data_IF_923562895811
#
_entry.id   IF_923562895811
#
_cell.length_a   1.000
_cell.length_b   1.000
_cell.length_c   1.000
_cell.angle_alpha   90.00
_cell.angle_beta   90.00
_cell.angle_gamma   90.00
#
_symmetry.space_group_name_H-M   'P 1'
#
loop_
_entity.id
_entity.type
_entity.pdbx_description
1 polymer ?
#
# COMPACT_ATOMS: atom_id res chain seq x y z
N UNK A 1 -24.42 12.58 2.34
CA UNK A 1 -23.26 11.79 2.59
C UNK A 1 -22.49 13.34 2.35
N UNK A 2 -21.66 13.47 3.37
CA UNK A 2 -20.42 14.45 3.22
C UNK A 2 -19.66 14.31 1.81
N UNK A 3 -18.83 15.12 1.64
CA UNK A 3 -17.02 15.21 0.91
C UNK A 3 -16.71 14.03 1.88
N UNK A 4 -16.59 15.04 3.05
CA UNK A 4 -15.49 14.59 4.15
C UNK A 4 -15.45 12.86 4.59
N UNK A 5 -17.28 12.43 4.78
CA UNK A 5 -17.89 11.29 5.22
C UNK A 5 -17.47 10.44 4.09
N UNK A 6 -17.49 11.02 2.77
CA UNK A 6 -16.67 9.47 1.70
C UNK A 6 -15.74 9.92 1.50
N UNK A 7 -15.03 10.64 1.68
CA UNK A 7 -13.11 10.73 1.68
C UNK A 7 -12.60 9.76 2.47
N UNK A 8 -13.53 9.51 3.50
CA UNK A 8 -12.92 9.21 5.23
C UNK A 8 -13.42 7.41 4.41
N UNK A 9 -14.62 7.30 4.21
CA UNK A 9 -14.96 5.94 3.57
C UNK A 9 -13.86 5.17 2.52
N UNK A 10 -13.06 6.09 1.47
CA UNK A 10 -12.08 5.45 0.61
C UNK A 10 -11.07 5.48 1.63
N UNK A 11 -10.19 6.41 2.22
CA UNK A 11 -9.52 6.20 2.96
C UNK A 11 -9.21 5.10 4.11
N UNK A 12 -10.52 4.58 4.35
CA UNK A 12 -10.11 3.48 5.48
C UNK A 12 -10.21 2.31 4.34
N UNK A 13 -10.97 2.37 3.16
CA UNK A 13 -10.91 1.27 2.49
C UNK A 13 -9.48 0.99 1.77
N UNK A 14 -8.67 1.72 1.56
CA UNK A 14 -7.12 2.03 0.73
C UNK A 14 -6.14 1.43 2.53
N UNK A 15 -6.75 1.55 3.55
CA UNK A 15 -6.06 0.85 4.81
C UNK A 15 -6.30 -0.68 4.63
N UNK A 16 -7.47 -1.12 4.38
CA UNK A 16 -7.67 -2.33 4.43
C UNK A 16 -7.38 -2.96 3.13
N UNK A 17 -6.47 -2.24 2.15
CA UNK A 17 -6.15 -2.93 1.37
C UNK A 17 -5.08 -3.49 1.84
N UNK A 18 -3.95 -2.07 1.94
CA UNK A 18 -2.75 -2.36 3.12
C UNK A 18 -2.47 -2.73 3.90
N UNK A 19 -3.21 -3.04 5.28
CA UNK A 19 -3.33 -4.29 6.24
C UNK A 19 -3.35 -5.46 5.53
N UNK A 20 -4.42 -5.99 4.60
CA UNK A 20 -4.50 -7.12 3.67
C UNK A 20 -3.09 -7.21 3.14
N UNK A 21 -1.87 -6.44 2.19
CA UNK A 21 -0.85 -6.76 1.79
C UNK A 21 0.04 -7.29 3.03
N UNK A 22 0.44 -6.38 3.68
CA UNK A 22 1.18 -6.31 5.12
C UNK A 22 1.01 -7.95 5.70
N UNK A 23 -0.37 -8.37 6.30
CA UNK A 23 -0.86 -9.91 6.45
C UNK A 23 0.01 -11.01 5.41
N UNK A 24 -0.64 -10.49 4.02
CA UNK A 24 0.56 -11.61 3.01
C UNK A 24 1.84 -11.49 3.07
N UNK A 25 2.51 -10.22 3.47
CA UNK A 25 3.85 -9.83 2.77
C UNK A 25 3.98 -10.89 4.37
N UNK A 26 4.01 -10.84 5.18
CA UNK A 26 4.23 -11.78 6.77
C UNK A 26 4.32 -12.97 6.69
N UNK A 27 2.85 -13.77 5.57
CA UNK A 27 2.85 -15.06 5.36
C UNK A 27 3.90 -15.54 4.70
N UNK A 28 4.57 -14.65 3.51
CA UNK A 28 5.58 -14.63 2.71
C UNK A 28 6.83 -14.99 3.51
N UNK A 29 7.05 -13.84 4.35
CA UNK A 29 8.30 -14.03 5.17
C UNK A 29 8.44 -15.17 5.64
N UNK A 30 7.45 -15.88 6.64
CA UNK A 30 7.40 -17.15 7.13
C UNK A 30 7.62 -18.44 6.27
N UNK A 31 7.12 -18.08 4.78
CA UNK A 31 7.23 -19.15 4.16
C UNK A 31 8.50 -19.07 3.57
N UNK A 32 8.90 -18.28 3.54
CA UNK A 32 10.33 -17.62 2.75
C UNK A 32 11.46 -18.59 4.22
N UNK A 33 11.46 -17.91 5.39
CA UNK A 33 12.05 -18.78 6.63
C UNK A 33 11.79 -20.40 6.67
N UNK A 34 10.32 -21.20 6.24
CA UNK A 34 10.53 -22.07 6.53
C UNK A 34 11.21 -22.96 5.60
N UNK A 35 11.47 -22.28 3.86
CA UNK A 35 12.25 -22.75 2.92
C UNK A 35 13.59 -22.99 3.12
N UNK A 36 14.09 -21.73 3.40
CA UNK A 36 15.60 -21.59 4.06
C UNK A 36 15.98 -22.85 5.07
N UNK A 37 15.16 -23.22 6.33
CA UNK A 37 15.35 -23.99 6.88
C UNK A 37 15.39 -25.68 6.89
N UNK A 38 14.39 -25.48 5.66
CA UNK A 38 14.07 -27.12 5.28
C UNK A 38 15.20 -27.56 4.18
N UNK A 39 15.98 -26.50 3.55
CA UNK A 39 16.96 -26.45 2.46
C UNK A 39 18.05 -26.61 2.96
N UNK A 40 18.24 -25.57 4.50
CA UNK A 40 19.60 -26.04 5.21
C UNK A 40 19.85 -27.56 5.89
N UNK A 41 18.34 -28.00 6.29
CA UNK A 41 18.89 -29.24 6.89
C UNK A 41 18.73 -30.53 5.85
N UNK A 42 18.85 -30.09 4.48
CA UNK A 42 18.73 -31.24 3.60
C UNK A 42 20.13 -30.94 2.70
N UNK A 43 20.86 -30.00 3.46
CA UNK A 43 22.44 -29.53 2.93
C UNK A 43 22.28 -28.85 1.84
N UNK A 44 21.18 -27.97 0.86
CA UNK A 44 21.22 -27.22 -0.12
C UNK A 44 21.44 -26.10 0.48
N UNK A 45 22.89 -25.63 1.13
CA UNK A 45 23.25 -24.29 1.91
C UNK A 45 22.65 -23.37 0.52
N UNK A 46 23.22 -23.27 -0.67
CA UNK A 46 23.23 -22.05 -1.57
C UNK A 46 21.72 -21.64 -1.66
N UNK A 47 20.46 -22.48 -1.44
CA UNK A 47 19.05 -22.38 -1.70
C UNK A 47 18.76 -21.74 -0.46
N UNK A 48 19.27 -21.92 0.63
CA UNK A 48 18.77 -21.39 2.14
C UNK A 48 19.52 -19.83 1.79
N UNK A 49 20.39 -19.77 1.71
CA UNK A 49 21.48 -18.38 1.59
C UNK A 49 20.51 -17.56 0.47
N UNK A 50 20.01 -18.25 -0.52
CA UNK A 50 19.19 -17.08 -1.60
C UNK A 50 17.58 -16.90 -0.55
N UNK A 51 17.52 -17.98 -0.47
CA UNK A 51 16.25 -17.68 0.81
C UNK A 51 16.23 -16.50 1.61
N UNK A 52 17.25 -16.53 2.10
CA UNK A 52 17.55 -15.41 3.40
C UNK A 52 17.60 -13.93 2.65
N UNK A 53 18.30 -13.72 1.22
CA UNK A 53 17.72 -12.51 0.52
C UNK A 53 16.63 -12.57 0.06
N UNK A 54 16.11 -13.75 0.10
CA UNK A 54 14.20 -13.10 -0.73
C UNK A 54 13.40 -12.65 0.59
N UNK A 55 14.16 -13.43 1.62
CA UNK A 55 12.88 -12.74 3.73
C UNK A 55 13.68 -10.99 3.37
N UNK A 56 14.81 -10.81 3.15
CA UNK A 56 15.72 -9.63 3.37
C UNK A 56 14.16 -8.53 2.68
N UNK A 57 14.31 -8.88 1.09
CA UNK A 57 13.50 -8.28 0.43
C UNK A 57 11.99 -7.68 0.86
N UNK A 58 10.91 -8.95 1.36
CA UNK A 58 9.98 -9.36 2.18
C UNK A 58 9.85 -8.72 2.87
N UNK A 59 11.00 -7.98 3.63
CA UNK A 59 11.01 -7.57 4.66
C UNK A 59 11.31 -5.90 4.79
N UNK A 60 11.72 -5.31 3.62
CA UNK A 60 11.73 -4.35 2.87
C UNK A 60 10.70 -3.69 2.96
N UNK A 61 9.86 -4.78 1.73
CA UNK A 61 8.62 -4.41 1.67
C UNK A 61 7.55 -4.41 2.40
N UNK A 62 7.42 -5.06 3.52
CA UNK A 62 6.76 -4.53 5.17
C UNK A 62 6.89 -3.62 5.65
N UNK A 63 8.61 -2.90 5.71
CA UNK A 63 8.65 -1.86 5.88
C UNK A 63 7.93 -0.21 4.97
N UNK A 64 7.83 -0.76 3.80
CA UNK A 64 7.13 0.19 3.04
C UNK A 64 5.63 -0.06 3.10
N UNK A 65 5.35 -0.82 3.32
CA UNK A 65 3.22 -1.01 3.95
C UNK A 65 3.16 -0.24 5.15
N UNK A 66 4.22 -0.84 6.02
CA UNK A 66 4.14 0.23 6.98
C UNK A 66 3.79 1.40 7.26
N UNK A 67 4.82 2.06 6.36
CA UNK A 67 5.14 3.17 5.91
C UNK A 67 3.46 3.69 4.82
N UNK A 68 2.94 2.79 4.51
CA UNK A 68 1.48 3.73 3.91
C UNK A 68 0.59 3.28 4.73
N UNK A 69 0.68 2.69 5.75
CA UNK A 69 -0.45 2.61 7.03
C UNK A 69 -0.49 3.95 7.91
N UNK A 70 0.53 4.13 7.91
CA UNK A 70 1.16 5.79 8.95
C UNK A 70 0.56 6.77 8.08
N UNK A 71 0.57 6.95 6.45
CA UNK A 71 0.49 8.21 5.46
C UNK A 71 -1.25 7.98 5.26
N UNK A 72 -1.77 7.09 5.28
CA UNK A 72 -3.10 6.65 5.14
C UNK A 72 -4.00 6.99 6.82
N UNK A 73 -3.30 6.58 7.60
CA UNK A 73 -3.93 7.07 9.31
C UNK A 73 -3.62 8.57 9.55
N UNK A 74 -2.57 9.18 9.39
CA UNK A 74 -2.67 10.95 8.93
C UNK A 74 -3.59 10.93 8.28
N UNK A 75 -3.88 10.74 6.64
CA UNK A 75 -4.72 11.48 6.16
C UNK A 75 -6.19 11.62 6.32
N UNK A 76 -6.29 10.44 7.14
CA UNK A 76 -8.00 10.27 7.34
C UNK A 76 -7.63 10.86 8.72
N UNK A 77 -6.84 11.39 9.74
CA UNK A 77 -6.92 12.08 10.60
C UNK A 77 -6.67 13.63 10.86
N UNK A 78 -6.39 13.76 9.07
CA UNK A 78 -6.54 14.90 8.32
C UNK A 78 -8.13 15.45 7.81
N UNK A 79 -7.99 14.53 7.30
CA UNK A 79 -9.49 14.70 7.18
C UNK A 79 -10.82 14.58 7.85
N UNK A 80 -10.07 14.08 9.09
CA UNK A 80 -11.68 14.15 9.93
C UNK A 80 -11.13 15.03 10.72
N UNK A 81 -10.25 16.38 10.94
CA UNK A 81 -10.03 17.67 11.11
C UNK A 81 -10.91 18.63 10.62
N UNK A 82 -11.23 18.39 9.76
CA UNK A 82 -12.23 19.32 8.69
C UNK A 82 -13.17 19.72 9.43
N UNK A 83 -13.72 20.84 9.39
CA UNK A 83 -15.32 21.31 10.32
C UNK A 83 -16.18 20.57 9.54
N UNK A 84 -17.61 20.00 10.55
CA UNK A 84 -18.49 20.01 10.15
C UNK A 84 -19.41 21.26 8.89
N UNK A 85 -19.04 22.36 9.53
CA UNK A 85 -19.53 23.36 8.97
C UNK A 85 -17.98 24.60 8.41
N UNK A 86 -17.08 23.92 7.81
CA UNK A 86 -16.33 24.32 7.34
C UNK A 86 -16.73 25.51 6.41
N UNK A 87 -16.12 26.45 6.15
CA UNK A 87 -15.62 27.34 5.20
C UNK A 87 -15.07 26.80 3.99
N UNK A 88 -15.84 27.51 2.83
CA UNK A 88 -14.64 27.00 1.81
C UNK A 88 -13.24 27.06 1.74
N UNK A 89 -12.22 28.03 2.65
CA UNK A 89 -11.51 27.95 2.21
C UNK A 89 -10.53 27.06 3.25
N UNK A 90 -10.96 27.02 4.31
CA UNK A 90 -11.12 25.75 5.86
C UNK A 90 -10.63 24.58 4.98
N UNK A 91 -11.95 24.09 3.84
CA UNK A 91 -12.58 23.05 3.25
C UNK A 91 -11.13 22.82 2.21
N UNK A 92 -10.70 23.75 1.61
CA UNK A 92 -9.66 23.82 0.81
C UNK A 92 -8.05 23.44 1.40
N UNK A 93 -8.20 24.17 2.27
CA UNK A 93 -6.79 23.45 3.18
C UNK A 93 -6.56 22.78 4.06
N UNK A 94 -7.70 21.76 4.19
CA UNK A 94 -8.08 20.58 5.25
C UNK A 94 -7.43 19.63 3.99
N UNK A 95 -7.79 20.04 2.67
CA UNK A 95 -8.21 18.71 2.19
C UNK A 95 -6.91 18.20 1.28
N UNK A 96 -5.96 19.61 0.62
CA UNK A 96 -4.92 20.04 0.15
C UNK A 96 -3.67 18.86 0.59
N UNK A 97 -3.67 18.66 1.96
CA UNK A 97 -2.71 18.19 1.94
C UNK A 97 -3.05 16.10 2.24
N UNK A 98 -4.34 16.50 2.62
CA UNK A 98 -5.26 14.54 2.09
C UNK A 98 -4.61 14.13 0.70
N UNK A 99 -4.91 15.12 -0.67
CA UNK A 99 -4.92 15.18 -1.66
C UNK A 99 -3.13 14.60 -1.89
N UNK A 100 -1.95 15.52 -1.60
CA UNK A 100 -1.01 14.87 -1.44
C UNK A 100 -0.45 13.60 -0.98
N UNK A 101 -1.24 13.07 0.07
CA UNK A 101 -0.78 12.24 1.16
C UNK A 101 -1.44 10.77 -0.07
N UNK A 102 -2.67 10.87 -0.82
CA UNK A 102 -3.12 9.79 -1.66
C UNK A 102 -2.19 9.73 -2.90
N UNK A 103 -1.73 10.91 -3.32
CA UNK A 103 -0.89 10.84 -4.54
C UNK A 103 0.73 10.10 -3.85
N UNK A 104 1.16 10.50 -3.06
CA UNK A 104 2.29 9.87 -2.40
C UNK A 104 2.08 8.47 -2.10
N UNK A 105 0.87 7.56 -1.78
CA UNK A 105 0.08 6.65 -1.77
C UNK A 105 0.10 6.10 -2.87
N UNK A 106 -0.05 6.33 -3.81
CA UNK A 106 -0.15 5.57 -5.23
C UNK A 106 1.10 5.49 -5.38
N UNK A 107 2.14 6.24 -5.75
CA UNK A 107 3.76 6.39 -6.20
C UNK A 107 4.52 5.20 -5.50
N UNK A 108 4.35 5.23 -4.01
CA UNK A 108 4.20 4.22 -3.16
C UNK A 108 4.23 2.91 -3.53
N UNK A 109 3.23 2.51 -3.25
CA UNK A 109 2.54 1.40 -3.89
C UNK A 109 3.34 0.66 -4.94
N UNK A 110 3.05 1.80 -6.39
CA UNK A 110 3.47 1.86 -7.93
C UNK A 110 5.01 0.77 -7.51
N UNK A 111 5.83 1.73 -6.75
CA UNK A 111 7.20 1.21 -6.39
C UNK A 111 7.45 0.15 -5.69
N UNK A 112 6.39 -0.14 -5.18
CA UNK A 112 6.63 -1.82 -4.07
C UNK A 112 6.25 -2.72 -4.96
N UNK A 113 5.49 -2.48 -5.73
CA UNK A 113 4.89 -3.38 -6.80
C UNK A 113 6.37 -3.87 -7.79
N UNK A 114 6.83 -2.40 -8.14
CA UNK A 114 8.29 -2.75 -8.84
C UNK A 114 9.30 -3.93 -8.10
N UNK A 115 9.17 -3.62 -6.53
CA UNK A 115 9.58 -4.40 -5.60
C UNK A 115 9.74 -5.90 -5.55
N UNK A 116 8.37 -5.82 -5.56
CA UNK A 116 8.00 -7.34 -5.42
C UNK A 116 8.03 -8.39 -6.99
N UNK A 117 8.01 -7.55 -8.06
CA UNK A 117 8.50 -7.84 -9.25
C UNK A 117 10.17 -8.53 -8.94
N UNK A 118 11.36 -7.86 -8.71
CA UNK A 118 12.41 -7.75 -7.99
C UNK A 118 12.53 -9.54 -7.36
N UNK A 119 11.56 -9.31 -6.61
CA UNK A 119 11.48 -10.69 -5.64
C UNK A 119 11.07 -11.46 -5.61
N UNK A 120 10.41 -11.36 -6.64
CA UNK A 120 9.39 -12.95 -7.88
C UNK A 120 10.88 -13.60 -8.25
N UNK A 121 11.54 -12.49 -8.94
CA UNK A 121 12.66 -13.07 -9.68
C UNK A 121 13.43 -13.50 -9.44
N UNK A 122 14.10 -12.99 -8.04
CA UNK A 122 14.81 -13.67 -7.31
C UNK A 122 15.00 -15.24 -6.63
N UNK A 123 13.16 -15.24 -6.11
CA UNK A 123 12.89 -16.45 -5.52
C UNK A 123 12.60 -17.36 -6.32
N UNK A 124 12.70 -17.01 -7.58
CA UNK A 124 12.76 -18.36 -9.37
C UNK A 124 13.75 -18.76 -9.60
N UNK A 125 15.19 -17.38 -9.44
CA UNK A 125 16.63 -18.17 -9.55
C UNK A 125 16.79 -18.86 -8.10
N UNK A 126 16.43 -18.80 -7.31
CA UNK A 126 16.71 -19.40 -5.55
C UNK A 126 16.23 -20.90 -5.84
N UNK A 127 14.86 -20.54 -6.77
CA UNK A 127 14.66 -21.98 -6.29
C UNK A 127 14.13 -22.74 -7.63
N UNK A 128 15.09 -22.92 -8.57
CA UNK A 128 15.55 -23.05 -9.54
C UNK A 128 15.84 -24.87 -9.24
N UNK A 129 14.79 -25.66 -9.48
CA UNK A 129 15.12 -26.85 -9.39
C UNK A 129 14.10 -28.05 -8.23
N UNK A 130 13.44 -26.85 -7.30
CA UNK A 130 12.76 -26.70 -6.35
C UNK A 130 10.69 -27.03 -7.08
N UNK A 131 9.95 -26.95 -5.84
CA UNK A 131 8.56 -26.04 -5.97
C UNK A 131 8.25 -24.74 -5.90
N UNK A 132 9.03 -23.94 -6.55
CA UNK A 132 8.48 -22.61 -6.30
C UNK A 132 7.01 -22.07 -5.91
N UNK A 133 6.10 -22.88 -6.62
CA UNK A 133 4.88 -22.37 -6.86
C UNK A 133 4.24 -21.52 -5.60
N UNK A 134 4.24 -22.31 -4.22
CA UNK A 134 3.64 -21.35 -3.51
C UNK A 134 4.62 -20.43 -3.13
N UNK A 135 5.37 -19.80 -3.17
CA UNK A 135 6.34 -18.83 -3.18
C UNK A 135 6.07 -17.59 -4.35
N UNK A 136 5.74 -17.98 -5.65
CA UNK A 136 5.86 -17.22 -6.47
C UNK A 136 4.12 -16.95 -6.16
N UNK A 137 3.33 -17.83 -5.86
CA UNK A 137 1.85 -17.20 -5.72
C UNK A 137 1.40 -15.98 -4.37
N UNK A 138 2.26 -16.80 -3.33
CA UNK A 138 2.30 -15.57 -2.48
C UNK A 138 2.84 -14.13 -2.81
N UNK A 139 3.74 -13.75 -3.15
CA UNK A 139 4.16 -12.40 -3.92
C UNK A 139 3.07 -12.05 -4.86
N UNK A 140 2.59 -13.09 -5.66
CA UNK A 140 1.64 -12.55 -6.51
C UNK A 140 0.18 -12.19 -5.85
N UNK A 141 -0.24 -12.80 -4.93
CA UNK A 141 -1.16 -12.16 -4.26
C UNK A 141 -1.12 -10.84 -3.95
N UNK A 142 0.23 -10.51 -3.31
CA UNK A 142 0.46 -9.03 -2.37
C UNK A 142 0.42 -8.19 -3.85
N UNK A 143 0.78 -8.42 -4.73
CA UNK A 143 0.71 -7.76 -6.16
C UNK A 143 -0.68 -7.28 -6.41
N UNK A 144 -1.37 -8.41 -6.41
CA UNK A 144 -2.86 -8.33 -6.79
C UNK A 144 -3.36 -7.10 -5.82
N UNK A 145 -3.20 -7.52 -5.18
CA UNK A 145 -3.55 -6.15 -3.66
C UNK A 145 -3.28 -5.10 -4.09
N UNK A 146 -1.83 -4.33 -4.19
CA UNK A 146 -1.18 -3.29 -4.56
C UNK A 146 -1.76 -2.69 -6.03
N UNK A 147 -2.07 -3.84 -6.49
CA UNK A 147 -3.04 -3.27 -8.17
C UNK A 147 -4.25 -2.26 -7.40
N UNK A 148 -5.04 -3.44 -6.78
CA UNK A 148 -6.44 -2.59 -6.02
C UNK A 148 -6.03 -1.23 -5.58
N UNK A 149 -4.76 -1.45 -4.73
CA UNK A 149 -4.96 -0.18 -3.45
C UNK A 149 -4.31 0.91 -4.64
N UNK A 150 -3.63 0.84 -5.98
CA UNK A 150 -3.41 1.98 -6.49
C UNK A 150 -4.66 2.11 -8.04
N UNK A 151 -5.44 1.29 -7.94
CA UNK A 151 -6.53 1.72 -9.02
C UNK A 151 -7.66 2.25 -7.76
N UNK A 152 -7.86 1.93 -6.76
CA UNK A 152 -8.60 2.75 -5.68
C UNK A 152 -7.78 4.27 -4.97
N UNK A 153 -6.69 4.43 -4.87
CA UNK A 153 -6.26 5.73 -4.83
C UNK A 153 -6.27 6.41 -5.72
N UNK A 154 -6.62 6.57 -7.08
CA UNK A 154 -7.46 7.43 -8.27
C UNK A 154 -8.85 7.67 -7.77
N UNK A 155 -9.47 6.98 -7.23
CA UNK A 155 -11.24 7.05 -7.37
C UNK A 155 -11.16 7.89 -5.45
N UNK A 156 -10.04 7.84 -4.61
CA UNK A 156 -10.00 8.79 -3.61
C UNK A 156 -9.55 10.27 -4.16
N UNK A 157 -8.27 10.51 -4.78
CA UNK A 157 -8.05 11.60 -5.28
C UNK A 157 -9.11 12.54 -6.15
N UNK A 158 -10.00 11.48 -6.87
CA UNK A 158 -11.20 12.13 -7.61
C UNK A 158 -12.16 12.60 -6.71
N UNK A 159 -12.55 12.13 -5.85
CA UNK A 159 -13.15 12.35 -4.64
C UNK A 159 -12.73 13.96 -3.95
N UNK A 160 -11.63 13.66 -3.64
CA UNK A 160 -10.86 14.84 -2.77
C UNK A 160 -11.33 16.14 -3.74
N UNK A 161 -10.43 15.96 -4.89
CA UNK A 161 -10.62 17.11 -6.27
C UNK A 161 -11.61 17.64 -6.16
N UNK A 162 -12.75 16.74 -6.29
CA UNK A 162 -14.29 17.60 -6.29
C UNK A 162 -14.25 18.20 -5.22
N UNK A 163 -14.22 17.92 -3.74
CA UNK A 163 -14.49 18.37 -2.96
C UNK A 163 -14.03 19.99 -2.94
N UNK A 164 -12.58 19.85 -2.67
CA UNK A 164 -11.73 21.05 -3.62
C UNK A 164 -12.37 22.27 -4.21
N UNK A 165 -12.60 21.59 -5.35
CA UNK A 165 -13.38 22.11 -6.59
C UNK A 165 -14.60 22.90 -6.57
N UNK A 166 -15.67 22.47 -5.35
CA UNK A 166 -16.48 22.54 -5.11
C UNK A 166 -16.51 23.72 -3.82
N UNK A 167 -15.62 23.79 -3.30
CA UNK A 167 -15.41 24.90 -2.38
C UNK A 167 -14.72 25.99 -2.66
N UNK A 168 -13.66 25.91 -4.25
CA UNK A 168 -13.31 26.78 -4.82
C UNK A 168 -14.70 27.88 -5.23
N UNK A 169 -15.94 26.93 -5.88
CA UNK A 169 -17.03 27.58 -6.88
C UNK A 169 -17.72 27.95 -5.81
N UNK A 170 -17.50 27.73 -4.96
CA UNK A 170 -18.42 28.43 -2.97
C UNK A 170 -18.33 29.52 -3.22
N UNK A 171 -16.69 29.45 -2.60
CA UNK A 171 -16.00 30.81 -2.28
C UNK A 171 -16.22 31.68 -3.31
N UNK A 172 -16.17 31.67 -4.70
CA UNK A 172 -16.03 32.39 -5.47
C UNK A 172 -17.13 33.17 -5.77
N UNK A 173 -18.33 32.42 -5.35
CA UNK A 173 -19.70 33.06 -5.80
C UNK A 173 -20.22 33.92 -4.30
N UNK A 174 -19.85 33.91 -3.29
CA UNK A 174 -19.66 34.34 -2.20
C UNK A 174 -18.73 35.88 -2.10
N UNK A 175 -18.30 36.86 -2.70
CA UNK A 175 -17.78 37.24 -2.91
C UNK A 175 -18.93 38.91 -3.95
#
# INVERSE_FOLDING_TARGET
MSHVEKITGELRTLTTGVERAQGLAAAAHKQAQEVALRAAAAGFAAVAAGMTRVQAAVSEIQGVLNGLATSLGEATKTTAAVPHRATPQETITGLTPVRNAVDGVRDTTTRAIGQLGETRQLATMVLQGGQPGPMLSALESIRQVLTLVVQRTGATRQSVEAAIAEARQLGSSGN
#
